data_IF_304212406480
#
_entry.id   IF_304212406480
#
_cell.length_a   1.000
_cell.length_b   1.000
_cell.length_c   1.000
_cell.angle_alpha   90.00
_cell.angle_beta   90.00
_cell.angle_gamma   90.00
#
_symmetry.space_group_name_H-M   'P 1'
#
loop_
_entity.id
_entity.type
_entity.pdbx_description
1 polymer ?
#
# COMPACT_ATOMS: atom_id res chain seq x y z
N UNK A 1 -19.55 -29.06 -4.97
CA UNK A 1 -18.61 -27.60 -5.07
C UNK A 1 -18.63 -26.84 -6.34
N UNK A 2 -19.90 -25.67 -6.07
CA UNK A 2 -20.37 -24.96 -7.06
C UNK A 2 -18.44 -24.77 -7.99
N UNK A 3 -18.29 -24.69 -8.92
CA UNK A 3 -17.16 -24.53 -10.04
C UNK A 3 -17.26 -22.99 -10.25
N UNK A 4 -16.17 -22.08 -9.49
CA UNK A 4 -16.07 -20.81 -9.52
C UNK A 4 -15.82 -20.53 -11.13
N UNK A 5 -16.51 -19.18 -11.96
CA UNK A 5 -16.23 -19.40 -13.12
C UNK A 5 -14.83 -18.54 -13.06
N UNK A 6 -13.95 -18.99 -14.28
CA UNK A 6 -12.84 -18.41 -14.39
C UNK A 6 -12.98 -16.37 -14.15
N UNK A 7 -14.49 -16.06 -14.84
CA UNK A 7 -15.04 -14.97 -15.09
C UNK A 7 -15.17 -14.38 -13.20
N UNK A 8 -15.15 -14.94 -12.56
CA UNK A 8 -15.47 -14.84 -11.18
C UNK A 8 -14.28 -14.61 -10.73
N UNK A 9 -13.29 -15.55 -11.11
CA UNK A 9 -11.95 -15.19 -10.19
C UNK A 9 -10.81 -14.15 -10.86
N UNK A 10 -10.97 -13.78 -12.12
CA UNK A 10 -10.68 -12.36 -12.75
C UNK A 10 -10.64 -11.34 -11.82
N UNK A 11 -12.41 -11.46 -11.80
CA UNK A 11 -13.40 -10.39 -10.75
C UNK A 11 -12.46 -10.32 -8.83
N UNK A 12 -12.36 -11.51 -8.65
CA UNK A 12 -11.50 -10.98 -7.45
C UNK A 12 -10.60 -10.62 -7.47
N UNK A 13 -9.59 -10.95 -8.05
CA UNK A 13 -8.45 -10.35 -8.69
C UNK A 13 -8.05 -9.24 -8.51
N UNK A 14 -9.43 -8.54 -9.55
CA UNK A 14 -8.94 -7.23 -10.19
C UNK A 14 -9.65 -6.64 -8.38
N UNK A 15 -10.35 -6.85 -7.70
CA UNK A 15 -10.78 -6.15 -6.71
C UNK A 15 -9.55 -6.46 -5.38
N UNK A 16 -9.42 -7.73 -5.68
CA UNK A 16 -7.91 -7.53 -4.87
C UNK A 16 -6.95 -6.40 -4.74
N UNK A 17 -6.35 -5.91 -6.21
CA UNK A 17 -5.49 -5.44 -6.31
C UNK A 17 -6.13 -3.57 -6.22
N UNK A 18 -7.40 -3.37 -6.26
CA UNK A 18 -8.06 -2.42 -6.40
C UNK A 18 -8.18 -2.27 -4.31
N UNK A 19 -8.10 -3.47 -3.79
CA UNK A 19 -8.33 -2.88 -2.50
C UNK A 19 -7.24 -2.54 -1.93
N UNK A 20 -5.96 -2.69 -2.41
CA UNK A 20 -4.20 -2.07 -2.03
C UNK A 20 -4.34 -0.57 -1.99
N UNK A 21 -5.62 -0.18 -2.60
CA UNK A 21 -5.99 1.83 -2.42
C UNK A 21 -7.85 1.46 -1.78
N UNK A 22 -8.28 0.67 -1.50
CA UNK A 22 -9.83 0.88 -0.94
C UNK A 22 -11.11 0.90 -1.71
N UNK A 23 -10.46 0.58 -2.95
CA UNK A 23 -11.20 0.13 -4.10
C UNK A 23 -11.90 -1.10 -4.37
N UNK A 24 -12.99 -1.65 -4.05
CA UNK A 24 -13.99 -2.79 -4.39
C UNK A 24 -14.50 -2.68 -5.42
N UNK A 25 -13.53 -2.41 -6.40
CA UNK A 25 -14.11 -2.11 -7.82
C UNK A 25 -13.14 -2.85 -9.30
N UNK A 26 -13.60 -4.22 -9.74
CA UNK A 26 -12.26 -4.68 -10.48
C UNK A 26 -11.95 -3.97 -11.59
N UNK A 27 -12.62 -2.83 -12.06
CA UNK A 27 -12.04 -2.29 -13.00
C UNK A 27 -11.39 -0.89 -12.57
N UNK A 28 -11.37 -0.92 -11.39
CA UNK A 28 -10.20 0.30 -10.95
C UNK A 28 -8.63 -0.98 -11.03
N UNK A 29 -9.24 -2.08 -9.94
CA UNK A 29 -7.59 -2.66 -9.96
C UNK A 29 -7.24 -3.02 -11.07
N UNK A 30 -7.71 -3.25 -12.56
CA UNK A 30 -7.36 -3.40 -13.67
C UNK A 30 -6.65 -2.28 -14.06
N UNK A 31 -7.27 -0.65 -13.93
CA UNK A 31 -6.28 0.14 -14.49
C UNK A 31 -5.19 0.57 -13.44
N UNK A 32 -5.28 -0.03 -12.10
CA UNK A 32 -3.89 -0.03 -11.04
C UNK A 32 -3.04 -1.52 -11.80
N UNK A 33 -3.44 -2.22 -11.94
CA UNK A 33 -2.25 -3.53 -12.74
C UNK A 33 -1.80 -2.81 -14.01
N UNK A 34 -2.64 -2.25 -14.69
CA UNK A 34 -2.08 -2.01 -15.93
C UNK A 34 -1.15 -0.88 -16.04
N UNK A 35 -1.12 0.33 -14.75
CA UNK A 35 -0.15 1.02 -14.11
C UNK A 35 0.60 0.57 -14.06
N UNK A 36 0.74 -0.61 -12.97
CA UNK A 36 1.99 -1.55 -12.94
C UNK A 36 2.92 -2.55 -14.07
N UNK A 37 1.96 -2.59 -15.06
CA UNK A 37 2.61 -3.14 -16.16
C UNK A 37 3.29 -2.23 -16.68
N UNK A 38 2.84 -0.92 -16.76
CA UNK A 38 3.53 0.16 -18.04
C UNK A 38 4.80 0.45 -17.05
N UNK A 39 5.13 0.27 -15.46
CA UNK A 39 6.52 0.50 -14.66
C UNK A 39 7.34 -0.53 -15.22
N UNK A 40 7.13 -1.70 -14.77
CA UNK A 40 7.24 -3.17 -14.85
C UNK A 40 6.46 -4.62 -15.25
N UNK A 41 6.79 -5.27 -16.09
CA UNK A 41 5.94 -6.12 -16.20
C UNK A 41 6.62 -7.46 -15.22
N UNK A 42 7.41 -7.44 -14.74
CA UNK A 42 8.07 -8.36 -13.43
C UNK A 42 7.15 -8.24 -12.72
N UNK A 43 7.01 -7.12 -12.30
CA UNK A 43 6.46 -6.52 -11.07
C UNK A 43 4.83 -6.68 -11.05
N UNK A 44 4.16 -6.38 -12.44
CA UNK A 44 3.14 -6.62 -12.80
C UNK A 44 2.51 -7.93 -12.71
N UNK A 45 3.33 -9.37 -12.99
CA UNK A 45 3.24 -10.65 -13.10
C UNK A 45 3.38 -10.61 -11.61
N UNK A 46 4.50 -9.84 -10.66
CA UNK A 46 4.27 -10.82 -9.23
C UNK A 46 3.16 -10.53 -8.18
N UNK A 47 2.62 -8.94 -8.30
CA UNK A 47 1.22 -8.41 -8.28
C UNK A 47 0.22 -9.43 -7.89
N UNK A 48 0.12 -10.20 -9.16
CA UNK A 48 -1.07 -11.38 -9.64
C UNK A 48 -0.44 -12.34 -8.92
N UNK A 49 0.60 -12.97 -9.07
CA UNK A 49 1.25 -14.11 -8.19
C UNK A 49 1.10 -14.08 -7.20
N UNK A 50 1.29 -12.87 -6.04
CA UNK A 50 1.19 -12.64 -4.44
C UNK A 50 -0.42 -12.64 -4.60
N UNK A 51 -1.27 -11.44 -4.99
CA UNK A 51 -2.44 -11.66 -5.22
C UNK A 51 -3.24 -13.39 -5.10
N UNK A 52 -2.78 -14.27 -6.34
CA UNK A 52 -3.28 -15.46 -6.14
C UNK A 52 -2.51 -16.13 -4.91
N UNK A 53 -1.92 -16.28 -4.73
CA UNK A 53 -1.02 -16.89 -3.53
C UNK A 53 -1.91 -16.58 -1.87
N UNK A 54 -1.91 -15.38 -1.88
CA UNK A 54 -2.45 -15.45 -0.57
C UNK A 54 -4.43 -15.32 -0.78
N UNK A 55 -5.23 -15.36 -1.91
CA UNK A 55 -6.61 -15.59 -2.19
C UNK A 55 -6.05 -17.02 -1.81
N UNK A 56 -5.76 -17.94 -2.58
CA UNK A 56 -6.20 -19.36 -2.41
C UNK A 56 -5.12 -19.80 -0.80
N UNK A 57 -4.76 -19.13 -0.26
CA UNK A 57 -4.44 -19.42 0.76
C UNK A 57 -5.51 -18.76 1.93
N UNK A 58 -6.42 -17.98 1.72
CA UNK A 58 -7.38 -18.16 2.67
C UNK A 58 -8.63 -19.01 1.93
N UNK A 59 -8.90 -19.28 0.92
CA UNK A 59 -9.57 -20.10 0.17
C UNK A 59 -9.54 -21.53 1.23
N UNK A 60 -7.86 -21.71 1.17
CA UNK A 60 -7.84 -23.43 2.01
C UNK A 60 -7.62 -23.21 3.34
N UNK A 61 -8.11 -21.74 3.96
CA UNK A 61 -7.42 -22.17 5.34
C UNK A 61 -9.36 -21.28 6.01
N UNK A 62 -10.06 -21.68 5.33
CA UNK A 62 -11.80 -21.41 5.24
C UNK A 62 -12.22 -20.24 5.79
N UNK A 63 -11.28 -19.21 4.84
CA UNK A 63 -11.91 -17.66 5.28
C UNK A 63 -13.32 -17.50 4.65
N UNK A 64 -14.09 -16.68 5.32
CA UNK A 64 -15.52 -16.25 4.52
C UNK A 64 -15.50 -15.70 2.91
N UNK A 65 -16.31 -16.62 2.49
CA UNK A 65 -16.51 -16.06 0.75
C UNK A 65 -16.73 -15.06 0.63
N UNK A 66 -17.31 -13.71 1.22
CA UNK A 66 -17.67 -13.06 0.77
C UNK A 66 -16.95 -12.06 0.67
N UNK A 67 -16.13 -12.07 2.12
CA UNK A 67 -14.69 -11.05 1.62
C UNK A 67 -13.55 -11.59 0.92
N UNK A 68 -13.72 -12.71 0.70
CA UNK A 68 -12.88 -13.65 -0.40
C UNK A 68 -13.54 -12.84 -2.18
N UNK A 69 -14.49 -12.79 -2.41
CA UNK A 69 -15.28 -12.44 -3.26
C UNK A 69 -14.96 -10.65 -3.38
N UNK A 70 -14.39 -10.20 -2.35
CA UNK A 70 -14.52 -8.42 -2.61
C UNK A 70 -13.03 -8.05 -2.17
N UNK A 71 -11.99 -9.25 -2.34
CA UNK A 71 -10.63 -9.37 -2.69
C UNK A 71 -9.75 -8.85 -1.49
N UNK A 72 -10.75 -9.16 -0.04
CA UNK A 72 -10.11 -8.45 1.54
C UNK A 72 -8.59 -9.21 1.68
N UNK A 73 -8.38 -10.29 1.18
CA UNK A 73 -7.40 -11.19 0.97
C UNK A 73 -6.30 -11.60 -0.22
N UNK A 74 -6.52 -10.88 -1.25
CA UNK A 74 -5.58 -10.39 -1.92
C UNK A 74 -4.59 -9.34 -1.79
N UNK A 75 -5.02 -8.26 -1.59
CA UNK A 75 -4.13 -7.12 -1.92
C UNK A 75 -3.27 -7.08 -0.92
N UNK A 76 -2.73 -7.46 0.41
CA UNK A 76 -1.64 -7.72 0.63
C UNK A 76 -0.71 -8.65 -0.11
N UNK A 77 -1.55 -9.89 -0.74
CA UNK A 77 0.05 -10.46 -1.36
C UNK A 77 -0.45 -9.95 -2.40
N UNK A 78 -0.77 -8.92 -3.06
CA UNK A 78 -0.41 -7.66 -4.37
C UNK A 78 1.03 -7.24 -3.65
N UNK A 79 0.89 -6.52 -2.71
CA UNK A 79 1.69 -5.53 -2.17
C UNK A 79 3.48 -6.29 -1.86
N UNK A 80 3.25 -7.27 -1.40
CA UNK A 80 4.31 -8.81 -1.18
C UNK A 80 4.83 -9.44 -2.37
N UNK A 81 4.33 -9.26 -3.50
CA UNK A 81 4.60 -9.67 -4.36
C UNK A 81 5.74 -8.16 -5.27
N UNK A 82 4.88 -7.46 -5.20
CA UNK A 82 5.54 -6.26 -5.58
C UNK A 82 7.05 -5.80 -4.93
N UNK A 83 6.86 -6.21 -3.45
CA UNK A 83 7.88 -5.36 -2.63
C UNK A 83 9.31 -6.41 -3.00
N UNK A 84 8.43 -7.61 -3.12
CA UNK A 84 9.42 -8.70 -3.06
C UNK A 84 10.56 -8.71 -4.11
N UNK A 85 9.79 -8.23 -5.55
CA UNK A 85 10.18 -7.86 -6.92
C UNK A 85 11.55 -6.40 -7.05
N UNK A 86 11.08 -5.79 -5.81
CA UNK A 86 11.68 -4.28 -5.58
C UNK A 86 13.06 -4.58 -4.91
N UNK A 87 12.87 -5.18 -3.67
CA UNK A 87 13.77 -5.75 -2.52
C UNK A 87 15.12 -6.84 -3.41
N UNK A 88 14.58 -7.59 -3.94
CA UNK A 88 15.07 -9.08 -3.80
C UNK A 88 15.42 -9.07 -5.72
N UNK A 89 16.66 -9.91 -5.91
CA UNK A 89 17.34 -10.58 -7.04
C UNK A 89 15.86 -11.44 -7.56
N UNK A 90 16.18 -11.46 -8.56
CA UNK A 90 15.14 -12.65 -9.51
C UNK A 90 15.78 -14.28 -9.03
N UNK A 91 15.04 -15.06 -8.71
CA UNK A 91 15.43 -16.50 -8.61
C UNK A 91 14.58 -17.50 -7.95
N UNK A 92 14.74 -19.08 -7.53
CA UNK A 92 14.34 -19.55 -7.18
C UNK A 92 13.26 -19.51 -5.66
N UNK A 93 14.76 -19.08 -5.10
CA UNK A 93 14.77 -19.14 -3.71
C UNK A 93 13.38 -18.09 -3.39
N UNK A 94 13.95 -16.71 -3.83
CA UNK A 94 12.85 -15.75 -3.98
C UNK A 94 11.35 -16.00 -4.33
N UNK A 95 10.67 -16.60 -5.02
CA UNK A 95 9.76 -17.21 -5.88
C UNK A 95 8.71 -17.86 -4.42
N UNK A 96 9.46 -18.60 -3.38
CA UNK A 96 9.40 -19.57 -2.39
C UNK A 96 9.14 -18.53 -1.51
N UNK A 97 9.68 -17.69 -1.02
CA UNK A 97 10.18 -17.04 -0.26
C UNK A 97 8.82 -15.94 -0.68
N UNK A 98 9.00 -15.48 -1.79
CA UNK A 98 7.27 -14.77 -1.88
C UNK A 98 5.97 -15.22 -1.56
N UNK A 99 6.08 -16.64 -1.71
CA UNK A 99 5.26 -17.66 -1.68
C UNK A 99 4.60 -17.39 -0.36
N UNK A 100 5.72 -17.88 0.62
CA UNK A 100 5.65 -18.24 2.20
C UNK A 100 4.65 -16.64 2.91
N UNK A 101 5.42 -15.38 2.24
CA UNK A 101 5.17 -13.98 2.57
C UNK A 101 3.76 -14.14 2.56
N UNK A 102 3.28 -14.24 1.19
CA UNK A 102 2.05 -14.12 0.66
C UNK A 102 1.09 -15.06 1.53
N UNK A 103 1.28 -16.35 1.83
CA UNK A 103 0.49 -17.01 2.79
C UNK A 103 0.45 -16.82 4.13
N UNK A 104 2.28 -16.02 4.95
CA UNK A 104 1.78 -15.92 5.87
C UNK A 104 0.60 -14.98 6.51
N UNK A 105 0.53 -13.73 5.30
CA UNK A 105 0.29 -12.18 5.21
C UNK A 105 -1.32 -12.59 5.89
N UNK A 106 -1.93 -13.80 4.94
CA UNK A 106 -3.51 -13.73 4.66
C UNK A 106 -3.68 -14.52 6.36
N UNK A 107 -2.68 -15.36 7.29
CA UNK A 107 -2.83 -15.75 8.43
C UNK A 107 -2.55 -14.85 9.55
N UNK A 108 -2.13 -14.00 9.31
CA UNK A 108 -1.81 -12.76 10.07
C UNK A 108 -2.97 -11.41 9.98
N UNK A 109 -4.01 -11.84 8.62
CA UNK A 109 -5.29 -11.25 8.87
C UNK A 109 -6.17 -11.99 9.71
N UNK A 110 -6.45 -13.24 9.52
CA UNK A 110 -7.04 -14.10 10.92
C UNK A 110 -7.08 -13.33 12.07
N UNK A 111 -5.99 -13.21 12.92
CA UNK A 111 -5.25 -12.20 13.88
C UNK A 111 -6.14 -11.22 14.05
N UNK A 112 -6.03 -10.27 12.80
CA UNK A 112 -6.83 -9.17 13.09
C UNK A 112 -8.25 -9.27 13.21
N UNK A 113 -9.21 -10.43 12.35
CA UNK A 113 -10.35 -11.03 12.61
C UNK A 113 -10.51 -11.19 13.62
N UNK A 114 -9.55 -11.78 15.14
CA UNK A 114 -10.17 -11.96 16.36
C UNK A 114 -10.09 -11.20 17.09
N UNK A 115 -9.40 -10.14 16.94
CA UNK A 115 -9.32 -8.85 17.78
C UNK A 115 -10.80 -7.97 17.63
N UNK A 116 -11.00 -8.15 17.06
CA UNK A 116 -12.28 -6.92 16.68
C UNK A 116 -12.11 -5.14 16.83
N UNK A 117 -11.15 -4.94 17.46
CA UNK A 117 -10.80 -3.45 18.01
C UNK A 117 -10.12 -2.32 16.96
N UNK A 118 -8.96 -2.96 15.98
CA UNK A 118 -8.65 -2.08 14.70
C UNK A 118 -8.51 -3.09 13.38
N UNK A 119 -8.85 -2.58 12.36
CA UNK A 119 -8.77 -3.57 10.94
C UNK A 119 -7.25 -3.48 10.95
N UNK A 120 -7.50 -4.40 10.26
CA UNK A 120 -5.79 -4.78 9.94
C UNK A 120 -4.79 -4.09 8.96
N UNK A 121 -6.05 -3.41 7.80
CA UNK A 121 -5.46 -2.92 6.72
C UNK A 121 -4.13 -3.13 5.96
N UNK A 122 -3.35 -2.48 5.56
CA UNK A 122 -1.35 -3.34 5.28
C UNK A 122 -0.47 -3.93 6.15
N UNK A 123 -0.79 -3.47 7.31
CA UNK A 123 0.04 -4.38 8.80
C UNK A 123 0.38 -6.06 8.41
N UNK A 124 -0.73 -6.31 7.87
CA UNK A 124 0.08 -8.01 7.32
C UNK A 124 1.19 -7.89 6.59
N UNK A 125 0.43 -7.25 5.54
CA UNK A 125 2.11 -6.94 4.26
C UNK A 125 3.37 -6.37 5.05
N UNK A 126 2.77 -5.28 5.66
CA UNK A 126 4.20 -5.07 6.80
C UNK A 126 5.03 -5.84 7.63
N UNK A 127 4.45 -6.90 7.97
CA UNK A 127 5.06 -7.93 8.92
C UNK A 127 5.83 -8.81 8.17
N UNK A 128 4.75 -9.27 7.24
CA UNK A 128 5.18 -10.29 6.05
C UNK A 128 6.76 -9.80 5.65
N UNK A 129 6.66 -8.46 4.94
CA UNK A 129 7.88 -8.05 4.10
C UNK A 129 8.89 -7.86 5.37
N UNK A 130 8.89 -7.12 6.70
CA UNK A 130 9.41 -6.90 7.37
C UNK A 130 10.39 -7.96 8.01
N UNK A 131 9.95 -9.01 8.66
CA UNK A 131 10.19 -10.75 8.63
C UNK A 131 11.18 -11.16 7.35
N UNK A 132 10.42 -10.90 5.99
CA UNK A 132 11.19 -11.33 5.34
C UNK A 132 12.64 -10.73 4.82
N UNK A 133 12.59 -9.59 4.81
CA UNK A 133 13.94 -8.85 4.97
C UNK A 133 14.92 -8.82 5.43
N UNK A 134 14.21 -8.95 7.15
CA UNK A 134 15.33 -9.48 8.17
C UNK A 134 15.93 -11.02 8.02
N UNK A 135 15.02 -12.12 7.67
CA UNK A 135 15.80 -13.12 7.44
C UNK A 135 16.77 -13.24 6.60
N UNK A 136 16.83 -12.40 5.12
CA UNK A 136 17.26 -12.14 4.13
C UNK A 136 18.53 -11.59 4.61
N UNK A 137 18.44 -10.34 5.07
CA UNK A 137 19.78 -9.60 5.80
C UNK A 137 20.92 -10.36 6.60
N UNK A 138 20.20 -11.44 7.31
CA UNK A 138 21.02 -12.62 8.08
C UNK A 138 21.17 -13.72 7.36
N UNK A 139 20.28 -14.28 6.26
CA UNK A 139 21.07 -15.84 6.48
C UNK A 139 21.49 -15.58 4.73
N UNK A 140 20.88 -14.65 4.33
CA UNK A 140 21.11 -14.62 1.91
C UNK A 140 21.25 -13.29 1.64
N UNK A 141 22.02 -12.20 2.19
CA UNK A 141 22.02 -10.69 2.04
C UNK A 141 22.58 -10.39 0.25
N UNK A 142 22.69 -11.78 -0.17
CA UNK A 142 23.27 -11.51 -1.64
C UNK A 142 22.23 -11.51 -2.76
N UNK A 143 21.07 -12.09 -1.89
CA UNK A 143 19.38 -11.79 -2.22
C UNK A 143 18.86 -10.42 -2.08
N UNK A 144 19.63 -9.60 -1.53
CA UNK A 144 18.77 -8.16 -1.50
C UNK A 144 19.43 -7.51 -2.32
N UNK A 145 18.63 -6.46 -3.14
CA UNK A 145 18.74 -5.25 -4.10
C UNK A 145 19.14 -4.05 -3.17
N UNK A 146 21.17 -4.44 -3.48
CA UNK A 146 21.43 -2.38 -2.96
C UNK A 146 21.08 -2.02 -3.90
N UNK A 147 20.38 -0.54 -3.03
CA UNK A 147 19.76 0.55 -3.99
C UNK A 147 21.39 1.52 -4.07
N UNK A 148 21.34 1.74 -5.59
CA UNK A 148 22.64 2.67 -5.75
C UNK A 148 22.17 3.96 -5.70
N UNK A 149 22.77 5.06 -5.07
CA UNK A 149 22.25 6.00 -4.64
C UNK A 149 23.16 7.18 -6.04
N UNK A 150 21.97 7.20 -7.18
CA UNK A 150 23.01 8.15 -8.29
C UNK A 150 22.57 9.62 -7.43
N UNK A 151 23.88 10.20 -6.93
CA UNK A 151 24.00 11.47 -6.60
C UNK A 151 23.62 12.52 -7.59
N UNK A 152 22.84 12.54 -8.27
CA UNK A 152 22.86 13.88 -9.05
C UNK A 152 22.20 15.21 -8.63
N UNK A 153 22.54 15.91 -8.34
CA UNK A 153 21.79 17.42 -7.25
C UNK A 153 21.02 18.05 -7.36
N UNK A 154 20.07 17.01 -7.26
CA UNK A 154 18.41 17.80 -7.36
C UNK A 154 18.43 19.00 -6.79
N UNK A 155 18.08 20.15 -6.91
CA UNK A 155 18.09 21.69 -6.39
C UNK A 155 16.52 21.81 -6.10
N UNK A 156 15.51 21.19 -6.93
CA UNK A 156 14.08 21.93 -6.82
C UNK A 156 13.13 20.44 -7.38
N UNK A 157 11.97 20.78 -6.10
CA UNK A 157 11.17 19.98 -6.24
C UNK A 157 9.86 20.04 -7.71
N UNK A 158 10.17 18.90 -8.61
CA UNK A 158 8.82 18.58 -9.27
C UNK A 158 7.68 18.29 -8.90
N UNK A 159 6.99 19.59 -8.98
CA UNK A 159 5.32 18.85 -7.70
C UNK A 159 4.58 17.77 -9.18
N UNK A 160 4.99 17.90 -10.02
CA UNK A 160 4.25 16.62 -11.19
C UNK A 160 5.01 15.50 -10.76
N UNK A 161 5.92 15.26 -10.63
CA UNK A 161 6.56 14.17 -10.77
C UNK A 161 6.56 13.30 -9.30
N UNK A 162 6.49 14.31 -8.32
CA UNK A 162 6.52 13.99 -6.86
C UNK A 162 5.08 13.52 -6.30
N UNK A 163 4.18 14.61 -7.15
CA UNK A 163 2.57 14.13 -7.31
C UNK A 163 2.06 12.77 -7.88
N UNK A 164 2.66 12.16 -9.15
CA UNK A 164 2.33 11.21 -10.22
C UNK A 164 3.21 10.06 -9.02
N UNK A 165 4.21 10.17 -8.63
CA UNK A 165 5.44 9.19 -7.74
C UNK A 165 4.63 8.91 -6.58
N UNK A 166 4.04 10.12 -5.50
CA UNK A 166 3.75 9.95 -4.20
C UNK A 166 2.41 9.02 -4.53
N UNK A 167 1.54 9.17 -5.68
CA UNK A 167 0.62 8.18 -5.35
C UNK A 167 0.90 6.35 -6.19
N UNK A 168 1.96 6.59 -6.99
CA UNK A 168 2.22 5.37 -7.59
C UNK A 168 2.83 4.49 -6.49
N UNK A 169 3.89 4.65 -5.74
CA UNK A 169 4.92 4.85 -4.52
C UNK A 169 3.77 3.68 -3.62
N UNK A 170 2.42 4.01 -3.69
CA UNK A 170 1.56 3.01 -2.60
C UNK A 170 2.12 1.38 -2.62
N UNK A 171 2.29 1.49 -4.43
CA UNK A 171 2.47 -0.14 -4.57
C UNK A 171 4.27 -0.19 -5.67
N UNK A 172 4.97 0.88 -4.62
CA UNK A 172 6.34 0.55 -5.23
C UNK A 172 6.20 1.25 -6.86
N UNK A 173 5.68 1.76 -7.23
CA UNK A 173 5.83 2.18 -8.78
C UNK A 173 6.51 3.81 -8.88
N UNK A 174 7.82 3.39 -9.80
CA UNK A 174 8.37 5.03 -10.16
C UNK A 174 8.52 5.28 -11.65
N UNK A 175 6.67 5.61 -12.13
CA UNK A 175 6.44 5.79 -13.27
C UNK A 175 5.25 6.86 -12.91
N UNK A 176 5.48 7.81 -13.75
CA UNK A 176 4.67 9.02 -13.63
C UNK A 176 3.26 8.28 -13.89
N UNK A 177 3.16 7.78 -15.72
CA UNK A 177 2.02 7.25 -15.78
C UNK A 177 0.98 6.30 -15.03
N UNK A 178 1.82 5.53 -14.32
CA UNK A 178 1.52 4.37 -13.32
C UNK A 178 1.02 5.43 -11.94
N UNK A 179 1.09 6.68 -11.86
CA UNK A 179 0.22 7.40 -11.07
C UNK A 179 -1.03 8.15 -11.69
N UNK A 180 -1.11 8.29 -12.49
CA UNK A 180 -2.17 8.85 -13.24
C UNK A 180 -3.24 7.41 -13.61
N UNK A 181 -2.74 5.91 -13.66
CA UNK A 181 -3.82 5.26 -13.86
C UNK A 181 -4.23 5.02 -12.58
N UNK A 182 -3.31 4.93 -11.63
CA UNK A 182 -3.90 4.82 -9.93
C UNK A 182 -5.00 5.63 -9.63
N UNK A 183 -4.76 6.95 -9.68
CA UNK A 183 -5.48 7.91 -10.29
C UNK A 183 -7.07 7.72 -10.86
N UNK A 184 -6.64 7.60 -11.88
CA UNK A 184 -7.61 7.09 -12.93
C UNK A 184 -8.47 5.94 -12.43
N UNK A 185 -8.09 5.17 -11.84
CA UNK A 185 -8.81 3.57 -11.09
C UNK A 185 -9.12 4.10 -9.86
N UNK A 186 -8.94 4.96 -8.59
CA UNK A 186 -9.64 5.56 -7.83
C UNK A 186 -11.29 6.44 -7.99
N UNK A 187 -10.50 7.42 -9.45
CA UNK A 187 -12.22 7.80 -10.32
C UNK A 187 -13.05 7.38 -10.76
N UNK A 188 -12.52 5.85 -11.32
CA UNK A 188 -13.70 4.94 -11.43
C UNK A 188 -14.81 4.30 -10.68
N UNK A 189 -14.37 4.28 -9.49
CA UNK A 189 -15.10 3.77 -8.16
C UNK A 189 -15.57 5.01 -7.30
N UNK A 190 -14.51 5.89 -7.23
CA UNK A 190 -15.04 7.23 -6.09
C UNK A 190 -14.36 8.31 -6.51
N UNK A 191 -15.02 9.30 -6.68
CA UNK A 191 -14.75 10.87 -6.99
C UNK A 191 -14.29 11.54 -5.43
N UNK A 192 -15.09 11.05 -5.03
CA UNK A 192 -14.42 11.38 -3.19
C UNK A 192 -13.34 11.25 -2.64
N UNK A 193 -12.81 9.34 -3.17
CA UNK A 193 -11.55 9.07 -2.92
C UNK A 193 -10.49 9.95 -3.93
N UNK A 194 -10.89 9.78 -4.99
CA UNK A 194 -9.76 10.79 -6.07
C UNK A 194 -9.32 12.06 -5.05
N UNK A 195 -10.16 13.04 -4.54
CA UNK A 195 -9.94 14.45 -4.05
C UNK A 195 -9.20 13.82 -2.73
N UNK A 196 -9.48 12.60 -2.01
CA UNK A 196 -8.86 12.27 -0.92
C UNK A 196 -7.43 11.73 -0.99
N UNK A 197 -7.44 11.39 -2.90
CA UNK A 197 -5.82 10.75 -3.37
C UNK A 197 -5.36 12.28 -3.19
N UNK A 198 -5.55 13.29 -4.01
CA UNK A 198 -4.73 14.48 -4.64
C UNK A 198 -4.64 15.37 -3.11
N UNK A 199 -5.79 15.03 -2.46
CA UNK A 199 -4.68 15.63 -1.05
C UNK A 199 -4.02 15.05 0.20
N UNK A 200 -4.35 13.98 0.11
CA UNK A 200 -2.79 13.07 0.81
C UNK A 200 -1.69 12.77 0.15
N UNK A 201 -1.55 13.29 -1.33
CA UNK A 201 -0.26 13.57 -1.80
C UNK A 201 0.12 14.91 -1.50
N UNK A 202 -0.45 15.55 -1.51
CA UNK A 202 -0.12 17.36 -1.91
C UNK A 202 0.36 17.70 -1.05
N UNK A 203 -0.79 17.20 0.47
CA UNK A 203 -0.15 17.89 1.60
C UNK A 203 0.71 17.56 2.37
N UNK A 204 1.33 16.14 2.33
CA UNK A 204 2.94 15.98 2.55
C UNK A 204 3.56 16.51 1.88
N UNK A 205 3.48 16.89 0.06
CA UNK A 205 4.80 17.22 -0.25
C UNK A 205 4.98 18.90 0.10
N UNK A 206 3.34 19.66 0.45
CA UNK A 206 3.74 21.53 0.65
C UNK A 206 4.25 21.09 2.36
N UNK A 207 4.03 20.27 3.27
CA UNK A 207 4.38 19.65 4.84
C UNK A 207 5.88 19.93 4.71
N UNK A 208 6.21 18.76 4.14
CA UNK A 208 7.50 18.54 3.67
C UNK A 208 9.05 19.65 3.61
N UNK A 209 8.20 20.53 1.86
CA UNK A 209 8.97 21.44 1.43
C UNK A 209 9.11 22.68 2.40
N UNK A 210 7.67 22.70 3.52
CA UNK A 210 8.11 23.40 4.51
C UNK A 210 9.30 23.49 5.40
N UNK A 211 9.22 22.09 6.32
CA UNK A 211 10.55 21.65 6.83
C UNK A 211 11.65 21.66 6.32
N UNK A 212 11.74 21.99 4.61
CA UNK A 212 13.55 21.60 4.52
C UNK A 212 13.62 20.24 4.12
N UNK A 213 12.54 19.28 3.75
CA UNK A 213 12.81 17.80 3.83
C UNK A 213 13.77 17.77 1.94
N UNK A 214 14.80 17.27 2.09
CA UNK A 214 15.32 16.68 0.45
C UNK A 214 14.51 16.69 -0.42
N UNK A 215 14.67 17.21 -2.02
CA UNK A 215 13.64 17.79 -2.55
C UNK A 215 13.91 16.42 -3.40
N UNK A 216 15.11 15.25 -3.49
CA UNK A 216 15.22 14.07 -4.16
C UNK A 216 14.15 13.45 -3.40
N UNK A 217 13.92 13.12 -2.28
CA UNK A 217 13.15 12.10 -1.28
C UNK A 217 11.78 12.81 -1.74
N UNK A 218 11.18 13.91 -2.16
CA UNK A 218 9.72 14.59 -2.70
C UNK A 218 9.61 13.70 -4.22
N UNK A 219 10.84 14.17 -5.02
CA UNK A 219 10.36 13.97 -6.16
C UNK A 219 10.77 12.18 -6.45
N UNK A 220 10.90 11.22 -5.85
CA UNK A 220 10.86 9.67 -5.23
C UNK A 220 9.36 9.40 -5.01
N UNK A 221 8.43 10.53 -4.60
CA UNK A 221 7.11 10.26 -4.08
C UNK A 221 7.29 10.00 -2.79
N UNK A 222 8.41 9.65 -1.77
CA UNK A 222 8.60 9.01 -0.66
C UNK A 222 7.51 9.74 0.82
N UNK A 223 7.16 10.66 0.44
CA UNK A 223 6.52 11.71 1.90
C UNK A 223 5.18 11.46 1.50
N UNK A 224 4.82 10.94 0.22
CA UNK A 224 3.29 11.32 -0.42
C UNK A 224 2.10 9.90 -0.30
N UNK A 225 2.57 8.80 -0.23
CA UNK A 225 1.97 7.75 -0.35
C UNK A 225 1.60 7.04 0.53
N UNK A 226 2.11 7.42 1.72
CA UNK A 226 1.63 7.35 3.25
C UNK A 226 -0.06 7.98 3.37
N UNK A 227 0.22 9.21 3.07
CA UNK A 227 -0.69 10.47 3.37
C UNK A 227 -2.02 10.13 1.70
N UNK A 228 -1.33 9.55 0.94
CA UNK A 228 -2.46 8.74 0.08
C UNK A 228 -3.39 7.61 1.20
N UNK A 229 -2.87 6.52 1.28
CA UNK A 229 -3.69 5.61 2.19
C UNK A 229 -4.48 6.06 3.56
N UNK A 230 -4.16 7.35 4.33
CA UNK A 230 -4.31 7.93 5.28
C UNK A 230 -6.07 8.35 4.79
N UNK A 231 -5.39 9.81 3.76
CA UNK A 231 -6.69 10.27 3.66
C UNK A 231 -7.96 9.20 2.92
N UNK A 232 -7.13 8.50 1.90
CA UNK A 232 -9.02 6.86 1.70
C UNK A 232 -9.10 6.29 3.03
N UNK A 233 -8.33 6.01 4.02
CA UNK A 233 -9.18 5.39 4.91
C UNK A 233 -9.99 6.27 6.32
N UNK A 234 -9.40 8.01 6.15
CA UNK A 234 -9.96 8.06 7.09
C UNK A 234 -11.21 9.49 6.49
N UNK A 235 -10.90 9.89 5.42
CA UNK A 235 -11.49 10.66 4.48
C UNK A 235 -13.29 10.83 4.38
N UNK A 236 -13.86 11.58 4.36
CA UNK A 236 -15.39 11.05 4.27
C UNK A 236 -15.65 12.26 3.64
N UNK A 237 -17.45 12.49 3.64
CA UNK A 237 -18.14 13.77 3.06
C UNK A 237 -18.59 15.00 4.03
N UNK A 238 -18.13 14.47 5.45
CA UNK A 238 -18.02 15.35 6.22
C UNK A 238 -16.72 15.80 6.93
N UNK A 239 -17.35 17.28 7.24
CA UNK A 239 -16.19 17.98 8.08
C UNK A 239 -15.28 17.61 8.70
N UNK A 240 -15.84 16.80 9.62
CA UNK A 240 -15.18 16.28 10.99
C UNK A 240 -13.96 15.17 10.29
N UNK A 241 -14.65 14.68 9.28
CA UNK A 241 -14.05 13.03 8.96
C UNK A 241 -12.60 13.73 7.85
N UNK A 242 -12.86 14.80 7.45
CA UNK A 242 -12.22 15.64 6.54
C UNK A 242 -10.80 15.94 7.87
N UNK A 243 -11.09 16.70 8.85
CA UNK A 243 -10.26 17.12 9.93
C UNK A 243 -9.35 15.71 9.89
N UNK A 244 -10.01 15.06 10.37
CA UNK A 244 -9.68 13.38 10.88
C UNK A 244 -8.68 13.10 9.95
N UNK A 245 -8.72 13.01 8.44
CA UNK A 245 -7.86 12.68 7.46
C UNK A 245 -6.76 13.98 7.50
N UNK A 246 -7.16 14.67 7.40
CA UNK A 246 -5.79 16.34 7.52
C UNK A 246 -4.82 15.65 8.86
N UNK A 247 -5.45 15.43 9.91
CA UNK A 247 -4.95 14.74 11.16
C UNK A 247 -3.90 13.70 10.52
N UNK A 248 -4.42 13.38 9.91
CA UNK A 248 -3.14 11.78 10.13
C UNK A 248 -2.26 11.66 9.31
N UNK A 249 -2.96 12.56 7.83
CA UNK A 249 -1.80 12.54 6.85
C UNK A 249 -0.55 13.42 7.01
N UNK A 250 -1.04 14.06 7.93
CA UNK A 250 0.07 14.66 8.46
C UNK A 250 0.94 14.10 9.31
N UNK A 251 0.58 13.53 10.72
CA UNK A 251 1.23 12.33 11.28
C UNK A 251 2.11 11.25 10.41
N UNK A 252 1.47 11.10 9.32
CA UNK A 252 1.81 9.87 8.89
C UNK A 252 3.15 10.31 8.11
N UNK A 253 3.29 11.60 7.84
CA UNK A 253 4.66 12.40 7.53
C UNK A 253 5.92 12.49 8.10
N UNK A 254 5.16 12.91 9.94
CA UNK A 254 5.99 12.46 10.95
C UNK A 254 6.91 11.57 11.15
N UNK A 255 5.73 10.50 11.31
CA UNK A 255 6.63 8.69 10.93
C UNK A 255 7.17 8.03 10.01
N UNK A 256 6.77 8.89 8.99
CA UNK A 256 8.16 8.36 7.99
C UNK A 256 9.16 8.99 8.03
N UNK A 257 9.18 10.02 7.94
CA UNK A 257 10.62 10.98 8.33
C UNK A 257 11.69 10.69 9.58
N UNK A 258 10.70 10.22 10.59
CA UNK A 258 11.05 9.29 11.66
C UNK A 258 12.04 7.94 11.33
N UNK A 259 11.15 7.75 10.53
CA UNK A 259 11.76 5.84 10.18
C UNK A 259 12.47 6.21 9.08
N UNK A 260 12.69 6.67 8.36
CA UNK A 260 13.90 6.50 7.56
C UNK A 260 14.90 7.48 8.47
N UNK A 261 14.94 8.36 8.76
CA UNK A 261 15.92 8.30 9.87
C UNK A 261 17.09 7.76 10.72
N UNK A 262 15.94 6.42 11.19
CA UNK A 262 16.14 5.33 11.83
C UNK A 262 16.89 4.28 11.24
N UNK A 263 16.87 4.18 9.59
CA UNK A 263 16.96 3.32 8.53
C UNK A 263 16.13 1.92 8.09
N UNK A 264 14.82 2.62 8.78
CA UNK A 264 14.10 1.34 8.28
C UNK A 264 13.08 1.56 6.99
N UNK A 265 12.95 0.54 5.86
CA UNK A 265 12.24 0.55 5.44
C UNK A 265 10.81 0.19 5.61
N UNK A 266 10.24 1.30 5.93
CA UNK A 266 8.93 1.98 6.50
C UNK A 266 7.34 1.04 5.79
N UNK A 267 8.07 0.95 4.53
CA UNK A 267 6.98 0.28 3.82
C UNK A 267 5.21 1.58 4.05
N UNK A 268 4.56 0.90 4.39
CA UNK A 268 3.18 1.87 4.47
C UNK A 268 2.73 1.41 6.20
N UNK A 269 3.95 1.22 6.89
CA UNK A 269 3.93 1.35 8.12
C UNK A 269 3.27 2.36 9.06
N UNK A 270 3.85 4.04 8.48
CA UNK A 270 3.47 5.45 8.72
C UNK A 270 2.04 5.13 8.44
N UNK A 271 1.32 4.73 7.52
CA UNK A 271 -0.14 4.86 7.45
C UNK A 271 -0.91 3.86 8.76
N UNK A 272 -0.39 3.00 8.84
CA UNK A 272 -1.46 2.26 9.53
C UNK A 272 -0.96 2.44 10.61
N UNK A 273 -0.05 2.85 11.39
CA UNK A 273 0.18 3.64 12.80
C UNK A 273 -0.61 5.12 12.49
N UNK A 274 -0.49 5.67 12.07
CA UNK A 274 -1.62 7.06 12.14
C UNK A 274 -2.63 6.99 11.84
N UNK A 275 -3.30 6.13 11.17
CA UNK A 275 -4.65 5.52 10.98
C UNK A 275 -5.56 5.38 12.14
N UNK A 276 -5.10 3.90 12.79
CA UNK A 276 -4.61 3.50 14.24
C UNK A 276 -4.91 4.57 15.42
N UNK A 277 -3.72 5.38 15.46
CA UNK A 277 -3.94 6.40 16.46
C UNK A 277 -4.89 7.27 16.34
N UNK A 278 -5.42 7.86 14.86
CA UNK A 278 -6.60 8.62 14.98
C UNK A 278 -8.08 8.06 15.40
N UNK A 279 -8.02 6.26 14.94
CA UNK A 279 -8.84 6.03 15.49
C UNK A 279 -9.40 5.33 16.73
N UNK A 280 -8.10 5.34 17.51
CA UNK A 280 -8.13 5.47 19.43
C UNK A 280 -8.57 6.82 19.70
N UNK A 281 -7.92 7.91 19.05
CA UNK A 281 -8.61 9.14 19.43
C UNK A 281 -10.12 9.20 19.01
N UNK A 282 -10.45 9.01 17.94
CA UNK A 282 -12.11 9.22 18.15
C UNK A 282 -12.85 8.66 18.89
N UNK A 283 -12.69 7.16 19.18
CA UNK A 283 -13.46 6.91 19.98
C UNK A 283 -13.32 7.25 21.39
N UNK A 284 -12.03 7.62 22.08
CA UNK A 284 -12.17 8.28 23.42
C UNK A 284 -13.05 10.10 22.92
N UNK A 285 -12.76 10.55 22.23
CA UNK A 285 -13.92 11.88 21.91
C UNK A 285 -15.23 11.54 21.92
N UNK A 286 -15.50 10.67 21.25
CA UNK A 286 -16.88 10.16 21.32
C UNK A 286 -17.63 9.92 22.52
N UNK A 287 -16.70 8.73 23.54
CA UNK A 287 -17.31 8.08 24.49
C UNK A 287 -17.45 9.50 25.93
N UNK A 288 -16.66 10.65 25.27
CA UNK A 288 -16.76 11.94 26.41
C UNK A 288 -17.78 12.70 25.66
N UNK A 289 -18.50 12.68 24.97
CA UNK A 289 -19.45 13.16 24.58
C UNK A 289 -20.77 12.85 24.64
N UNK A 290 -21.51 11.36 24.99
CA UNK A 290 -22.07 10.83 25.97
C UNK A 290 -22.06 11.22 27.34
#
# INVERSE_FOLDING_TARGET
>A
MKTISIYDSLLVLGRGIGQVMFQNNALSGLLMLVGIFLNSWQLGVLAVGGNIISTLAACISGYGRDDIKNGLYGFNGTLIGIAVGVFMQLSLWFLLLMAVASCFSTWIVRLFSRQHSLPGFTAPFIFSVWILLGICTWITPDLLLVSETVSDTVREVDYVQAFCLGIGQVMFQENLLTGLFFLAGIGVNSWTGTFYTALGTLLPVLFAVFWGIDPEMLNMGLMGYNGVLCALALGGKTWKSFVWALCSVLLSVVLQFAGIKLGITTLTAPFVLSVWMIMIMQKVVNTKGE
#
